data_IF_454353032300
#
_entry.id   IF_454353032300
#
_cell.length_a   1.000
_cell.length_b   1.000
_cell.length_c   1.000
_cell.angle_alpha   90.00
_cell.angle_beta   90.00
_cell.angle_gamma   90.00
#
_symmetry.space_group_name_H-M   'P 1'
#
loop_
_entity.id
_entity.type
_entity.pdbx_description
1 polymer ?
#
# COMPACT_ATOMS: atom_id res chain seq x y z
N UNK A 1 7.42 -2.00 -11.92
CA UNK A 1 8.88 -1.83 -12.18
C UNK A 1 9.84 -2.51 -11.49
N UNK A 2 10.24 -2.28 -10.30
CA UNK A 2 11.04 -2.59 -9.70
C UNK A 2 11.41 -3.89 -9.47
N UNK A 3 10.44 -4.78 -9.19
CA UNK A 3 10.85 -6.03 -9.16
C UNK A 3 11.25 -6.72 -10.15
N UNK A 4 11.88 -6.36 -11.58
CA UNK A 4 12.72 -7.09 -12.51
C UNK A 4 14.23 -6.88 -11.99
N UNK A 5 14.22 -5.37 -11.38
CA UNK A 5 15.80 -5.15 -11.01
C UNK A 5 16.24 -5.95 -9.55
N UNK A 6 15.11 -5.77 -8.91
CA UNK A 6 15.40 -6.97 -8.05
C UNK A 6 15.54 -8.37 -8.34
N UNK A 7 15.18 -9.05 -9.00
CA UNK A 7 15.32 -10.12 -9.20
C UNK A 7 16.98 -10.50 -9.90
N UNK A 8 17.83 -9.24 -10.76
CA UNK A 8 19.15 -9.46 -11.14
C UNK A 8 20.17 -9.34 -9.93
N UNK A 9 19.77 -9.07 -9.02
CA UNK A 9 20.33 -9.19 -7.71
C UNK A 9 20.37 -9.67 -6.34
N UNK A 10 19.46 -10.47 -6.96
CA UNK A 10 19.29 -11.72 -5.90
C UNK A 10 20.08 -12.58 -6.14
N UNK A 11 20.67 -12.91 -4.75
CA UNK A 11 21.57 -15.13 -5.19
C UNK A 11 20.46 -15.64 -4.31
N UNK A 12 20.15 -16.28 -5.17
CA UNK A 12 19.44 -17.67 -4.92
C UNK A 12 19.83 -18.99 -4.50
N UNK A 13 20.78 -19.08 -4.41
CA UNK A 13 22.15 -19.45 -2.94
C UNK A 13 21.86 -19.60 -1.96
N UNK A 14 21.40 -18.07 -1.61
CA UNK A 14 21.41 -17.45 0.00
C UNK A 14 19.69 -17.55 0.29
N UNK A 15 19.74 -18.45 1.18
CA UNK A 15 18.77 -18.86 2.05
C UNK A 15 18.38 -17.34 3.12
N UNK A 16 18.54 -16.23 2.59
CA UNK A 16 18.25 -15.30 3.19
C UNK A 16 17.70 -14.16 2.85
N UNK A 17 16.44 -12.68 3.77
CA UNK A 17 16.05 -11.54 3.11
C UNK A 17 17.03 -10.98 2.27
N UNK A 18 17.49 -10.82 1.18
CA UNK A 18 18.04 -9.75 0.16
C UNK A 18 17.17 -8.29 -0.49
N UNK A 19 15.75 -8.77 -0.03
CA UNK A 19 15.17 -7.34 -0.78
C UNK A 19 14.16 -6.98 0.27
N UNK A 20 14.14 -6.00 0.69
CA UNK A 20 12.99 -5.38 1.28
C UNK A 20 11.77 -4.46 0.64
N UNK A 21 10.57 -4.62 0.53
CA UNK A 21 9.81 -3.92 -0.01
C UNK A 21 8.85 -2.85 0.87
N UNK A 22 8.65 -2.26 1.59
CA UNK A 22 7.95 -1.35 2.53
C UNK A 22 6.77 -0.93 1.77
N UNK A 23 5.60 -0.92 2.43
CA UNK A 23 4.53 -0.54 1.33
C UNK A 23 3.08 -0.25 2.43
N UNK A 24 2.83 0.71 2.71
CA UNK A 24 1.77 1.65 3.45
C UNK A 24 0.74 0.40 4.19
N UNK A 25 0.03 -0.30 2.66
CA UNK A 25 -1.23 -1.23 3.48
C UNK A 25 -0.43 -2.38 3.01
N UNK A 26 -1.67 -3.57 3.91
CA UNK A 26 -1.92 -4.90 3.92
C UNK A 26 -2.25 -5.70 2.13
N UNK A 27 -3.29 -4.61 1.92
CA UNK A 27 -3.64 -4.99 0.59
C UNK A 27 -2.68 -4.29 -0.65
N UNK A 28 -1.88 -3.93 -0.64
CA UNK A 28 -0.42 -3.47 -1.45
C UNK A 28 0.31 -4.27 -1.53
N UNK A 29 0.79 -4.72 0.04
CA UNK A 29 1.72 -5.98 0.36
C UNK A 29 1.42 -7.27 -0.15
N UNK A 30 -0.47 -7.37 -0.26
CA UNK A 30 -1.00 -8.95 -1.10
C UNK A 30 -0.44 -8.58 -2.51
N UNK A 31 -0.83 -7.07 -3.08
CA UNK A 31 -0.81 -7.16 -4.75
C UNK A 31 0.51 -7.23 -4.90
N UNK A 32 2.13 -6.70 -4.30
CA UNK A 32 3.42 -6.91 -4.66
C UNK A 32 3.54 -7.79 -4.61
N UNK A 33 3.21 -8.48 -3.97
CA UNK A 33 3.42 -10.03 -3.84
C UNK A 33 3.30 -11.49 -4.67
N UNK A 34 1.89 -10.81 -4.96
CA UNK A 34 0.96 -11.88 -5.88
C UNK A 34 2.15 -11.50 -7.45
N UNK A 35 2.28 -9.98 -7.59
CA UNK A 35 2.75 -9.83 -9.00
C UNK A 35 4.34 -10.72 -9.00
N UNK A 36 5.24 -10.55 -7.52
CA UNK A 36 6.36 -11.01 -7.35
C UNK A 36 6.01 -12.82 -7.84
N UNK A 37 5.22 -13.25 -7.34
CA UNK A 37 4.98 -14.51 -7.51
C UNK A 37 5.24 -15.20 -8.87
N UNK A 38 3.94 -13.87 -9.60
CA UNK A 38 3.84 -14.43 -11.09
C UNK A 38 5.25 -14.29 -12.40
N UNK A 39 5.68 -13.09 -11.84
CA UNK A 39 7.09 -13.01 -12.46
C UNK A 39 8.43 -14.09 -12.00
N UNK A 40 8.40 -14.40 -10.94
CA UNK A 40 9.63 -15.15 -9.98
C UNK A 40 9.06 -16.71 -10.52
N UNK A 41 7.96 -17.11 -10.86
CA UNK A 41 6.95 -18.58 -11.19
C UNK A 41 8.48 -19.84 -11.45
N UNK A 42 9.18 -19.47 -12.40
CA UNK A 42 10.09 -20.64 -12.58
C UNK A 42 11.85 -20.18 -12.32
N UNK A 43 11.42 -19.03 -11.44
CA UNK A 43 13.43 -18.73 -10.82
C UNK A 43 13.71 -19.24 -9.83
N UNK A 44 12.83 -19.85 -9.01
CA UNK A 44 13.11 -20.56 -7.72
C UNK A 44 13.26 -19.42 -6.18
N UNK A 45 12.90 -17.85 -6.51
CA UNK A 45 12.91 -17.07 -5.81
C UNK A 45 11.67 -17.07 -4.83
N UNK A 46 11.98 -17.39 -2.98
CA UNK A 46 11.00 -17.38 -2.56
C UNK A 46 10.52 -16.16 -1.94
N UNK A 47 9.47 -16.03 -1.78
CA UNK A 47 8.77 -14.18 -1.35
C UNK A 47 8.09 -14.96 0.20
N UNK A 48 8.26 -13.85 0.97
CA UNK A 48 7.74 -13.58 2.16
C UNK A 48 6.63 -12.39 2.07
N UNK A 49 5.61 -12.37 2.84
CA UNK A 49 4.22 -11.30 2.63
C UNK A 49 4.10 -11.33 4.05
N UNK A 50 3.89 -9.93 4.54
CA UNK A 50 4.50 -9.25 5.95
C UNK A 50 3.72 -8.68 6.64
N UNK A 51 2.41 -8.54 7.28
CA UNK A 51 1.30 -7.28 7.48
C UNK A 51 0.97 -8.09 8.91
N UNK A 52 0.52 -6.72 9.41
CA UNK A 52 -0.25 -6.59 11.62
C UNK A 52 -1.86 -6.91 10.54
N UNK A 53 -2.43 -7.52 11.51
CA UNK A 53 -3.88 -8.04 12.23
C UNK A 53 -3.88 -9.83 11.44
N UNK A 54 -3.35 -10.36 11.28
CA UNK A 54 -2.93 -11.71 11.15
C UNK A 54 -2.12 -12.53 11.80
N UNK A 55 -2.17 -14.10 12.42
CA UNK A 55 -0.80 -14.73 13.01
C UNK A 55 0.56 -14.64 12.37
N UNK A 56 1.72 -14.92 13.16
CA UNK A 56 2.86 -15.29 12.97
C UNK A 56 3.44 -16.09 11.98
N UNK A 57 2.46 -17.52 11.81
CA UNK A 57 2.92 -18.40 11.67
C UNK A 57 3.36 -19.16 9.91
N UNK A 58 2.35 -18.40 9.31
CA UNK A 58 2.57 -18.31 7.73
C UNK A 58 4.21 -17.44 7.37
N UNK A 59 4.01 -16.20 8.07
CA UNK A 59 5.55 -15.19 7.88
C UNK A 59 6.77 -15.85 8.43
N UNK A 60 6.70 -16.51 10.11
CA UNK A 60 7.50 -17.25 10.06
C UNK A 60 7.97 -18.63 9.47
N UNK A 61 7.18 -19.19 8.95
CA UNK A 61 7.62 -20.48 7.79
C UNK A 61 8.09 -19.61 7.04
N UNK A 62 7.76 -18.51 6.21
CA UNK A 62 8.25 -17.74 4.71
C UNK A 62 10.16 -17.58 4.91
N UNK A 63 9.66 -16.95 5.94
CA UNK A 63 11.18 -16.85 6.77
C UNK A 63 12.42 -17.78 7.09
N UNK A 64 11.73 -18.68 7.15
CA UNK A 64 12.47 -20.55 7.63
C UNK A 64 12.85 -21.37 6.52
N UNK A 65 11.91 -21.04 5.67
CA UNK A 65 11.98 -21.27 3.94
C UNK A 65 12.69 -20.44 3.10
N UNK A 66 13.73 -19.52 3.67
CA UNK A 66 14.53 -18.66 3.05
C UNK A 66 14.25 -18.03 2.28
N UNK A 67 12.72 -17.44 2.68
CA UNK A 67 12.16 -16.09 1.46
C UNK A 67 13.30 -14.93 1.37
N UNK A 68 13.56 -15.00 -0.03
CA UNK A 68 14.79 -13.91 -0.51
C UNK A 68 14.12 -12.63 -0.42
N UNK A 69 13.21 -12.36 -1.00
CA UNK A 69 11.85 -11.10 -1.00
C UNK A 69 11.01 -10.99 -0.39
N UNK A 70 10.93 -9.74 0.76
CA UNK A 70 10.00 -9.51 1.97
C UNK A 70 9.40 -8.05 1.54
N UNK A 71 8.02 -8.56 1.31
CA UNK A 71 7.00 -7.53 1.38
C UNK A 71 6.17 -7.53 2.62
N UNK A 72 6.31 -5.62 2.86
CA UNK A 72 5.45 -5.68 4.09
C UNK A 72 5.42 -4.59 4.61
N UNK A 73 4.36 -4.31 5.73
CA UNK A 73 4.09 -2.91 6.22
C UNK A 73 5.23 -2.66 7.12
N UNK A 74 5.24 -1.53 7.38
CA UNK A 74 6.28 -0.97 8.51
C UNK A 74 6.66 -1.68 9.95
N UNK A 75 5.60 -1.57 10.58
CA UNK A 75 4.97 -1.87 11.78
C UNK A 75 4.78 -3.48 11.79
N UNK A 76 4.78 -4.44 11.27
CA UNK A 76 4.85 -5.80 11.33
C UNK A 76 6.45 -6.08 10.88
N UNK A 77 6.98 -5.25 10.22
CA UNK A 77 8.36 -5.35 9.84
C UNK A 77 8.93 -5.19 11.00
N UNK A 78 8.90 -3.79 11.79
CA UNK A 78 9.95 -4.02 12.87
C UNK A 78 9.13 -4.82 13.91
N UNK A 79 8.29 -5.49 13.81
CA UNK A 79 7.67 -6.48 14.94
C UNK A 79 8.88 -7.99 15.26
N UNK A 80 8.75 -8.09 13.67
CA UNK A 80 9.89 -9.07 13.27
C UNK A 80 11.04 -8.63 13.69
N UNK A 81 11.65 -7.56 13.45
CA UNK A 81 13.01 -7.38 13.61
C UNK A 81 13.36 -7.25 15.09
N UNK A 82 12.73 -6.92 15.99
CA UNK A 82 12.48 -6.60 17.59
C UNK A 82 12.62 -8.12 18.06
N UNK A 83 12.19 -9.06 17.50
CA UNK A 83 11.77 -10.26 17.76
C UNK A 83 13.12 -11.13 17.68
N UNK A 84 13.84 -10.19 16.43
CA UNK A 84 15.01 -11.30 15.89
C UNK A 84 14.29 -12.43 14.88
N UNK A 85 13.38 -12.43 14.53
CA UNK A 85 12.38 -13.47 13.47
C UNK A 85 12.80 -13.11 12.09
N UNK A 86 13.11 -12.22 12.06
CA UNK A 86 13.89 -11.48 10.53
C UNK A 86 15.04 -10.74 10.84
N UNK A 87 16.09 -11.11 9.91
CA UNK A 87 17.52 -10.33 9.78
C UNK A 87 17.55 -9.58 8.46
N UNK A 88 18.08 -8.16 8.19
CA UNK A 88 18.40 -7.68 7.26
C UNK A 88 19.51 -7.67 7.00
N UNK A 89 20.71 -8.26 7.41
CA UNK A 89 21.93 -8.68 7.36
C UNK A 89 22.81 -8.85 6.05
N UNK A 90 21.99 -9.32 5.35
CA UNK A 90 21.84 -9.76 3.63
C UNK A 90 21.40 -8.86 3.38
N UNK A 91 20.63 -8.37 3.27
CA UNK A 91 19.90 -6.69 2.52
C UNK A 91 20.50 -6.33 1.14
N UNK A 92 20.26 -6.57 0.31
CA UNK A 92 20.96 -5.67 -1.22
C UNK A 92 20.42 -4.28 -1.74
N UNK A 93 18.77 -4.98 -2.00
CA UNK A 93 17.87 -3.93 -1.98
C UNK A 93 16.91 -3.61 -0.93
N UNK A 94 16.70 -2.29 -0.90
CA UNK A 94 15.42 -1.37 -0.26
C UNK A 94 14.82 -0.78 -1.33
N UNK A 95 13.85 -1.13 -0.86
CA UNK A 95 12.11 -0.30 -2.08
C UNK A 95 11.20 0.29 -1.02
N UNK A 96 10.95 1.41 -1.03
CA UNK A 96 9.96 2.12 -0.24
C UNK A 96 8.71 2.50 -1.70
N UNK A 97 7.20 2.13 -1.40
CA UNK A 97 6.67 1.98 -2.20
C UNK A 97 4.92 2.77 -1.57
N UNK A 98 4.71 4.03 -2.67
CA UNK A 98 3.48 5.06 -1.50
C UNK A 98 4.16 5.46 -0.80
N UNK A 99 5.53 6.11 -0.63
CA UNK A 99 6.63 6.51 0.78
C UNK A 99 5.28 7.76 1.16
N UNK A 100 4.45 8.65 0.58
CA UNK A 100 3.61 9.42 0.81
C UNK A 100 2.64 9.05 1.92
N UNK A 101 2.19 7.94 1.27
CA UNK A 101 0.85 7.21 2.19
C UNK A 101 1.60 6.77 3.45
N UNK A 102 2.75 5.79 3.08
CA UNK A 102 3.16 5.76 4.43
C UNK A 102 3.54 6.76 5.83
N UNK A 103 4.11 7.59 5.37
CA UNK A 103 4.14 9.60 5.97
C UNK A 103 2.50 9.56 6.45
N UNK A 104 1.57 9.37 5.64
CA UNK A 104 0.11 9.97 6.32
C UNK A 104 -0.18 8.85 6.92
N UNK A 105 -0.23 7.71 7.04
CA UNK A 105 -0.41 6.50 7.76
C UNK A 105 0.26 6.85 8.87
N UNK A 106 1.44 7.50 9.30
CA UNK A 106 1.82 7.98 10.74
C UNK A 106 3.50 6.52 10.93
N UNK A 107 3.83 5.89 10.01
CA UNK A 107 4.79 4.89 9.75
C UNK A 107 5.96 5.54 10.01
N UNK A 108 6.15 6.80 10.38
CA UNK A 108 7.38 7.81 10.03
C UNK A 108 8.32 6.94 11.31
N UNK A 109 7.91 7.05 12.52
CA UNK A 109 8.59 6.11 14.01
C UNK A 109 8.78 4.75 13.36
N UNK A 110 8.33 3.96 12.79
CA UNK A 110 8.84 2.52 12.17
C UNK A 110 9.62 2.10 11.33
N UNK A 111 9.55 3.10 10.39
CA UNK A 111 10.77 3.05 9.42
C UNK A 111 11.95 3.94 10.22
N UNK A 112 12.04 4.48 10.66
CA UNK A 112 13.22 5.13 11.54
C UNK A 112 13.84 4.55 12.27
N UNK A 113 13.17 3.17 12.92
CA UNK A 113 13.54 2.50 14.00
C UNK A 113 14.26 1.01 12.72
N UNK A 114 13.44 0.96 11.98
CA UNK A 114 14.10 -0.53 10.59
C UNK A 114 15.38 -0.11 10.57
N UNK A 115 15.75 1.49 10.20
CA UNK A 115 16.93 1.75 9.44
C UNK A 115 17.91 1.16 10.49
N UNK A 116 17.87 1.02 11.61
CA UNK A 116 19.04 0.46 12.97
C UNK A 116 19.50 -1.00 12.49
N UNK A 117 18.31 -1.43 11.67
CA UNK A 117 18.55 -2.64 11.17
C UNK A 117 19.25 -2.85 10.03
N UNK A 118 18.94 -1.87 9.22
CA UNK A 118 19.77 -2.12 7.61
C UNK A 118 21.21 -2.03 7.66
N UNK A 119 22.03 -2.55 7.18
CA UNK A 119 23.17 -3.12 6.86
C UNK A 119 24.40 -1.61 6.41
N UNK A 120 25.71 -1.93 6.98
CA UNK A 120 26.54 -0.97 6.96
C UNK A 120 26.94 -0.78 5.02
N UNK A 121 26.94 -1.59 4.76
CA UNK A 121 27.37 -1.94 3.24
C UNK A 121 26.37 -1.47 2.47
N UNK A 122 26.65 -1.39 1.31
CA UNK A 122 26.00 -0.59 0.24
C UNK A 122 24.21 -1.46 -0.43
N UNK A 123 23.94 -0.88 -0.76
CA UNK A 123 22.38 -1.53 -0.92
C UNK A 123 21.89 -0.47 -1.61
N UNK A 124 21.38 -1.29 -2.59
CA UNK A 124 20.48 -0.31 -3.83
C UNK A 124 19.22 0.02 -3.31
N UNK A 125 18.91 1.37 -2.76
CA UNK A 125 17.14 2.04 -2.28
C UNK A 125 16.89 2.60 -3.13
N UNK A 126 15.46 2.41 -3.36
CA UNK A 126 14.65 3.36 -4.18
C UNK A 126 13.54 3.64 -3.61
N UNK A 127 12.57 4.78 -3.85
CA UNK A 127 11.52 5.33 -3.26
C UNK A 127 10.49 5.82 -4.30
N UNK A 128 9.21 5.42 -4.15
CA UNK A 128 8.11 5.51 -4.92
C UNK A 128 7.03 6.25 -4.15
N UNK A 129 6.49 6.98 -4.69
CA UNK A 129 5.63 8.12 -4.00
C UNK A 129 4.76 9.12 -5.45
N UNK A 130 3.52 9.16 -5.27
CA UNK A 130 2.50 9.80 -5.83
C UNK A 130 3.18 11.35 -5.78
N UNK A 131 3.66 11.73 -4.75
CA UNK A 131 3.82 13.28 -4.09
C UNK A 131 5.27 13.30 -3.51
N UNK A 132 5.89 14.58 -4.03
CA UNK A 132 6.95 14.69 -3.07
C UNK A 132 7.39 15.59 -2.10
N UNK A 133 6.32 15.91 -1.18
CA UNK A 133 6.51 16.89 -0.06
C UNK A 133 8.12 16.79 0.45
N UNK A 134 8.04 17.86 1.40
CA UNK A 134 8.89 17.89 1.92
C UNK A 134 9.93 16.80 2.83
N UNK A 135 8.20 16.17 3.90
CA UNK A 135 8.40 15.01 4.83
C UNK A 135 9.00 13.72 3.92
N UNK A 136 8.66 13.60 2.59
CA UNK A 136 8.96 12.59 1.83
C UNK A 136 10.59 12.84 1.05
N UNK A 137 10.87 13.81 1.05
CA UNK A 137 12.06 14.64 0.29
C UNK A 137 13.37 13.92 2.02
N UNK A 138 12.84 14.14 2.93
CA UNK A 138 13.41 14.04 4.54
C UNK A 138 13.82 12.69 4.44
N UNK A 139 12.71 12.32 4.08
CA UNK A 139 12.40 10.58 4.19
C UNK A 139 14.10 9.79 3.27
N UNK A 140 13.57 10.27 2.12
CA UNK A 140 14.61 10.11 0.80
C UNK A 140 16.14 9.93 1.19
N UNK A 141 16.38 11.52 1.98
CA UNK A 141 17.63 12.07 2.30
C UNK A 141 17.88 11.09 3.61
N UNK A 142 17.02 10.25 4.36
CA UNK A 142 17.28 9.43 5.49
C UNK A 142 18.09 8.26 4.87
N UNK A 143 17.30 7.80 3.97
CA UNK A 143 17.53 6.00 3.82
C UNK A 143 17.94 5.78 2.78
N UNK A 144 18.34 6.44 1.36
CA UNK A 144 18.84 6.59 0.29
C UNK A 144 20.15 6.82 -0.06
N UNK A 145 21.26 6.57 -0.72
CA UNK A 145 22.66 7.25 -0.76
C UNK A 145 22.70 7.98 -2.07
N UNK A 146 22.80 9.64 -1.81
CA UNK A 146 23.00 9.99 -2.99
C UNK A 146 21.36 10.65 -4.07
N UNK A 147 20.45 10.33 -3.77
CA UNK A 147 19.21 10.19 -3.97
C UNK A 147 19.00 11.30 -5.60
N UNK A 148 18.77 10.81 -6.66
CA UNK A 148 18.26 11.15 -8.04
C UNK A 148 17.15 11.39 -7.49
N UNK A 149 16.04 12.55 -7.92
CA UNK A 149 14.47 12.82 -8.26
C UNK A 149 14.22 12.65 -9.68
N UNK A 150 13.92 11.62 -10.27
CA UNK A 150 13.24 11.30 -11.34
C UNK A 150 11.44 11.55 -11.05
N UNK A 151 11.24 12.79 -11.85
CA UNK A 151 9.73 12.76 -11.84
C UNK A 151 9.36 12.36 -13.44
N UNK A 152 8.06 11.67 -13.46
CA UNK A 152 7.49 11.24 -14.33
C UNK A 152 6.02 11.77 -15.09
N UNK A 153 5.47 12.35 -13.91
CA UNK A 153 4.79 13.35 -13.98
C UNK A 153 5.01 14.81 -14.85
N UNK A 154 4.81 15.03 -16.00
CA UNK A 154 4.79 16.58 -16.38
C UNK A 154 4.22 17.19 -15.46
N UNK A 155 3.82 18.44 -15.83
CA UNK A 155 3.70 19.37 -15.39
C UNK A 155 1.70 19.61 -15.10
N UNK A 156 1.28 17.98 -15.65
CA UNK A 156 0.00 18.39 -15.63
C UNK A 156 -0.25 17.00 -14.32
N UNK A 157 -1.01 17.92 -13.27
CA UNK A 157 -1.13 17.25 -12.25
C UNK A 157 -3.09 16.68 -12.40
N UNK A 158 -3.73 16.74 -13.59
CA UNK A 158 -4.85 16.16 -13.54
C UNK A 158 -4.63 15.25 -15.00
N UNK A 159 -5.37 14.33 -14.85
CA UNK A 159 -5.48 13.41 -16.00
C UNK A 159 -6.83 14.05 -16.79
N UNK A 160 -6.03 14.19 -18.09
CA UNK A 160 -6.95 15.26 -18.90
C UNK A 160 -8.10 14.36 -19.34
N UNK A 161 -8.22 13.14 -18.88
CA UNK A 161 -9.66 12.45 -19.46
C UNK A 161 -10.91 12.75 -18.07
N UNK A 162 -10.15 13.01 -17.19
CA UNK A 162 -11.64 13.50 -15.59
C UNK A 162 -12.27 14.68 -16.13
N UNK A 163 -13.21 14.93 -16.01
CA UNK A 163 -14.21 15.77 -15.45
C UNK A 163 -13.94 16.53 -13.84
N UNK A 164 -13.44 17.49 -13.44
CA UNK A 164 -13.30 17.46 -12.17
C UNK A 164 -14.39 18.71 -11.99
N UNK A 165 -15.60 18.45 -11.48
CA UNK A 165 -17.05 19.16 -10.66
C UNK A 165 -16.71 19.70 -9.40
N UNK A 166 -17.47 20.59 -9.09
CA UNK A 166 -17.57 20.97 -7.83
C UNK A 166 -19.24 21.20 -7.47
N UNK A 167 -20.34 20.96 -6.43
CA UNK A 167 -21.24 21.34 -5.67
C UNK A 167 -21.28 22.18 -4.62
N UNK A 168 -21.77 23.48 -4.97
CA UNK A 168 -22.10 23.99 -3.64
C UNK A 168 -23.13 23.88 -3.25
N UNK A 169 -22.96 23.23 -1.80
CA UNK A 169 -24.66 22.96 -1.29
C UNK A 169 -25.03 23.48 -0.07
N UNK A 170 -25.87 23.61 0.73
CA UNK A 170 -26.17 24.04 2.12
C UNK A 170 -25.92 22.70 3.09
N UNK A 171 -25.00 23.15 3.94
CA UNK A 171 -24.38 22.19 4.84
C UNK A 171 -25.66 20.98 5.85
N UNK A 172 -26.43 21.00 5.79
CA UNK A 172 -27.48 20.68 6.51
C UNK A 172 -28.15 19.35 5.56
N UNK A 173 -27.94 19.77 4.23
CA UNK A 173 -28.80 18.91 2.95
C UNK A 173 -27.70 18.03 1.77
N UNK A 174 -26.51 17.56 2.87
CA UNK A 174 -25.76 17.33 1.57
C UNK A 174 -26.17 15.89 1.22
N UNK A 175 -26.78 14.87 1.92
CA UNK A 175 -26.99 13.74 1.52
C UNK A 175 -28.39 13.65 0.11
N UNK A 176 -28.97 14.67 0.89
CA UNK A 176 -30.13 14.71 -0.36
C UNK A 176 -29.58 15.26 -1.76
N UNK A 177 -28.81 16.42 -1.28
CA UNK A 177 -27.94 16.91 -3.11
C UNK A 177 -27.14 15.75 -3.91
N UNK A 178 -26.08 15.01 -2.64
CA UNK A 178 -25.68 13.66 -3.22
C UNK A 178 -26.72 12.96 -3.78
N UNK A 179 -27.87 12.21 -3.81
CA UNK A 179 -29.16 11.71 -4.16
C UNK A 179 -29.42 12.57 -5.91
N UNK A 180 -29.60 13.47 -5.44
CA UNK A 180 -29.87 14.35 -6.90
C UNK A 180 -28.83 14.50 -7.61
N UNK A 181 -27.89 14.64 -7.53
CA UNK A 181 -26.33 14.48 -8.34
C UNK A 181 -26.44 12.85 -8.94
N UNK A 182 -26.40 12.06 -8.20
CA UNK A 182 -26.36 10.28 -8.66
C UNK A 182 -27.56 9.93 -10.00
N UNK A 183 -28.99 10.90 -9.70
CA UNK A 183 -29.82 10.86 -10.06
C UNK A 183 -30.17 11.84 -11.69
N UNK A 184 -29.12 12.69 -12.01
CA UNK A 184 -29.03 13.67 -12.76
C UNK A 184 -27.63 13.17 -13.47
N UNK A 185 -26.47 12.69 -12.56
CA UNK A 185 -25.72 12.37 -13.49
C UNK A 185 -25.68 10.87 -14.11
N UNK A 186 -26.32 10.10 -13.56
CA UNK A 186 -26.86 8.89 -13.76
C UNK A 186 -25.88 8.05 -14.17
N UNK A 187 -24.43 7.86 -13.24
CA UNK A 187 -23.47 7.11 -13.35
C UNK A 187 -23.67 5.29 -13.24
N UNK A 188 -22.97 4.52 -14.45
CA UNK A 188 -22.95 3.35 -14.23
C UNK A 188 -22.60 2.80 -13.31
N UNK A 189 -21.45 3.22 -12.61
CA UNK A 189 -20.90 2.88 -11.20
C UNK A 189 -20.58 4.40 -10.34
N UNK A 190 -20.61 4.11 -8.82
CA UNK A 190 -20.20 5.27 -7.96
C UNK A 190 -19.06 5.07 -6.83
N UNK A 191 -17.78 6.12 -6.91
CA UNK A 191 -17.18 5.94 -5.31
C UNK A 191 -17.36 6.93 -4.62
N UNK A 192 -18.09 7.37 -3.42
CA UNK A 192 -18.64 7.82 -2.40
C UNK A 192 -17.34 8.17 -1.14
N UNK A 193 -16.48 9.10 -1.17
CA UNK A 193 -15.72 9.43 -0.20
C UNK A 193 -15.99 9.63 1.09
N UNK A 194 -15.87 9.79 2.01
CA UNK A 194 -16.35 10.13 3.47
C UNK A 194 -15.45 10.11 4.53
N UNK A 195 -15.24 11.29 5.13
CA UNK A 195 -14.21 11.72 6.15
C UNK A 195 -14.64 10.91 7.42
N UNK A 196 -15.72 10.31 7.81
CA UNK A 196 -15.99 9.21 8.99
C UNK A 196 -16.49 8.08 9.11
N UNK A 197 -16.41 7.00 9.55
CA UNK A 197 -17.37 5.89 9.29
C UNK A 197 -18.58 5.84 9.72
N UNK A 198 -18.89 6.75 10.44
CA UNK A 198 -20.46 6.62 10.90
C UNK A 198 -21.31 7.95 9.49
N UNK A 199 -20.55 8.46 8.75
CA UNK A 199 -20.87 9.10 7.66
C UNK A 199 -21.16 7.87 6.23
N UNK A 200 -19.92 7.52 6.49
CA UNK A 200 -19.99 6.28 5.42
C UNK A 200 -21.62 5.00 5.77
N UNK A 201 -21.71 4.84 7.10
CA UNK A 201 -22.81 4.03 7.20
C UNK A 201 -23.97 4.43 6.60
N UNK A 202 -24.17 6.03 7.47
CA UNK A 202 -25.29 6.50 7.28
C UNK A 202 -25.68 6.48 5.29
N UNK A 203 -24.80 6.72 5.02
CA UNK A 203 -25.13 7.12 3.58
C UNK A 203 -25.07 5.69 3.15
N UNK A 204 -24.74 4.48 3.18
CA UNK A 204 -25.05 3.60 2.62
C UNK A 204 -26.75 2.73 3.12
N UNK A 205 -27.15 3.32 3.95
CA UNK A 205 -28.18 3.22 4.75
C UNK A 205 -29.72 4.13 3.62
N UNK A 206 -29.28 5.22 3.27
CA UNK A 206 -29.75 6.30 3.19
C UNK A 206 -29.66 5.78 1.62
N UNK A 207 -28.64 5.51 0.77
CA UNK A 207 -29.01 5.22 -0.36
C UNK A 207 -29.42 3.71 -1.08
N UNK A 208 -29.50 2.61 0.03
CA UNK A 208 -29.75 1.79 0.04
C UNK A 208 -31.75 1.72 -0.17
N UNK A 209 -31.89 2.79 0.32
CA UNK A 209 -33.73 3.28 0.37
C UNK A 209 -34.29 3.67 -0.56
N UNK A 210 -33.58 4.65 -1.34
CA UNK A 210 -33.19 4.94 -2.55
C UNK A 210 -33.34 4.14 -3.65
N UNK A 211 -33.25 2.45 -2.94
CA UNK A 211 -32.94 1.66 -4.37
C UNK A 211 -31.82 1.76 -4.81
N UNK A 212 -31.09 2.29 -4.30
CA UNK A 212 -29.61 2.22 -4.99
C UNK A 212 -28.99 0.68 -4.46
N UNK A 213 -27.77 -0.12 -5.17
CA UNK A 213 -27.20 -0.95 -4.62
C UNK A 213 -26.14 -0.83 -4.29
N UNK A 214 -26.15 -0.60 -2.84
CA UNK A 214 -24.80 0.34 -2.16
C UNK A 214 -24.22 -0.45 -1.12
N UNK A 215 -22.63 -0.43 -0.79
CA UNK A 215 -22.30 -1.05 -0.25
C UNK A 215 -21.36 -0.30 0.85
N UNK A 216 -21.34 -0.27 1.83
CA UNK A 216 -19.95 0.53 2.76
C UNK A 216 -18.65 -0.57 2.81
N UNK A 217 -17.36 0.66 3.02
CA UNK A 217 -16.09 0.09 2.59
C UNK A 217 -15.43 1.29 4.66
N UNK A 218 -15.44 0.75 5.22
CA UNK A 218 -15.13 0.98 6.48
C UNK A 218 -13.64 0.28 7.37
N UNK A 219 -13.28 0.63 8.59
CA UNK A 219 -12.24 0.02 9.70
C UNK A 219 -13.15 -0.73 10.50
N UNK A 220 -14.28 -0.79 10.32
CA UNK A 220 -15.13 -1.57 11.03
C UNK A 220 -15.39 -2.67 11.02
N UNK A 221 -15.68 -2.87 9.21
CA UNK A 221 -15.52 -3.98 8.56
C UNK A 221 -14.57 -5.31 8.61
N UNK A 222 -14.78 -6.35 9.23
CA UNK A 222 -13.94 -7.38 8.95
C UNK A 222 -13.31 -7.85 7.49
N UNK A 223 -12.09 -8.69 7.70
CA UNK A 223 -11.52 -7.87 6.53
C UNK A 223 -11.66 -9.07 5.82
N UNK A 224 -11.98 -10.38 5.97
CA UNK A 224 -12.75 -10.96 4.97
C UNK A 224 -14.42 -10.29 4.29
N UNK A 225 -14.91 -9.66 4.83
CA UNK A 225 -15.80 -8.62 3.95
C UNK A 225 -15.85 -7.84 3.38
N UNK A 226 -14.44 -6.96 3.61
CA UNK A 226 -13.64 -6.04 3.04
C UNK A 226 -13.05 -6.50 1.70
N UNK A 227 -12.82 -8.02 1.47
CA UNK A 227 -12.30 -8.52 1.16
C UNK A 227 -13.32 -8.46 -0.56
N UNK A 228 -14.80 -9.16 0.30
CA UNK A 228 -15.79 -9.71 -0.64
C UNK A 228 -16.66 -8.01 -1.28
N UNK A 229 -16.21 -6.69 -0.77
CA UNK A 229 -16.97 -5.35 -1.17
C UNK A 229 -15.95 -5.26 -2.44
N UNK A 230 -14.65 -5.32 -1.95
CA UNK A 230 -13.73 -5.13 -3.54
C UNK A 230 -13.73 -5.64 -4.35
N UNK A 231 -14.25 -6.88 -4.39
CA UNK A 231 -14.31 -8.24 -5.07
C UNK A 231 -15.55 -7.83 -5.87
N UNK A 232 -16.46 -7.37 -5.40
CA UNK A 232 -17.69 -6.50 -6.00
C UNK A 232 -17.58 -5.53 -7.00
N UNK A 233 -17.12 -4.46 -6.55
CA UNK A 233 -16.77 -3.62 -7.21
C UNK A 233 -15.48 -3.81 -8.28
N UNK A 234 -14.90 -4.43 -8.19
CA UNK A 234 -14.20 -4.85 -9.48
C UNK A 234 -15.02 -5.90 -10.41
N UNK A 235 -15.84 -6.09 -10.38
CA UNK A 235 -16.73 -6.88 -11.36
C UNK A 235 -17.70 -6.06 -12.02
N UNK A 236 -18.31 -4.92 -11.02
CA UNK A 236 -18.96 -3.48 -11.86
C UNK A 236 -20.33 -3.69 -10.63
#
# INVERSE_FOLDING_TARGET
AYLLPIMQKIDLQQNAAQALVLVPTRELALQVSKEAQMLLENTGMKTAVVYGGVGYNAQLEAFRNGAQLVVGTPGRILDHLLKNTLSLDHLKVLIFDEADRMLSMGFYPDMVKIRKYIPTHEIASSMFSATFPPQVIRLADQFLRQPQLLSLSGNQVHIAEIEHVYYVVPGMRKERSLVRIIETENPASAIIFCNTKDTVHYLSVVLKRFGYDADELSSDLAQNMREKVMARVKRG
#
